data_IF_172696843261
#
_entry.id   IF_172696843261
#
_cell.length_a   1.000
_cell.length_b   1.000
_cell.length_c   1.000
_cell.angle_alpha   90.00
_cell.angle_beta   90.00
_cell.angle_gamma   90.00
#
_symmetry.space_group_name_H-M   'P 1'
#
loop_
_entity.id
_entity.type
_entity.pdbx_description
1 polymer ?
#
# COMPACT_ATOMS: atom_id res chain seq x y z
N UNK A 1 23.51 -31.54 7.39
CA UNK A 1 24.05 -30.49 6.30
C UNK A 1 23.31 -29.63 6.19
N UNK A 2 23.57 -28.62 6.92
CA UNK A 2 22.58 -27.33 7.13
C UNK A 2 23.17 -26.41 5.47
N UNK A 3 22.24 -26.31 4.35
CA UNK A 3 22.58 -25.88 3.07
C UNK A 3 23.02 -24.45 3.18
N UNK A 4 24.70 -24.22 2.89
CA UNK A 4 25.21 -22.88 2.84
C UNK A 4 24.18 -22.16 2.11
N UNK A 5 24.00 -22.63 0.62
CA UNK A 5 23.38 -21.74 -0.40
C UNK A 5 22.05 -21.13 0.55
N UNK A 6 20.85 -21.55 1.52
CA UNK A 6 19.95 -21.08 1.76
C UNK A 6 20.31 -20.05 3.07
N UNK A 7 21.49 -20.14 3.73
CA UNK A 7 21.76 -19.44 4.74
C UNK A 7 22.42 -18.09 3.89
N UNK A 8 23.59 -18.00 2.51
CA UNK A 8 23.59 -16.77 2.30
C UNK A 8 22.40 -16.01 1.54
N UNK A 9 21.60 -16.67 1.05
CA UNK A 9 20.52 -16.16 0.36
C UNK A 9 19.37 -15.42 1.93
N UNK A 10 19.10 -15.99 3.01
CA UNK A 10 18.49 -15.47 4.44
C UNK A 10 19.60 -14.27 4.50
N UNK A 11 21.27 -14.25 4.41
CA UNK A 11 21.70 -13.15 5.19
C UNK A 11 21.53 -11.63 3.84
N UNK A 12 21.64 -12.23 2.18
CA UNK A 12 21.32 -10.79 1.57
C UNK A 12 20.04 -10.33 1.49
N UNK A 13 18.74 -11.58 1.84
CA UNK A 13 17.95 -11.10 1.97
C UNK A 13 17.52 -9.64 3.59
N UNK A 14 18.08 -10.26 4.82
CA UNK A 14 18.22 -9.76 5.43
C UNK A 14 18.78 -8.56 5.46
N UNK A 15 19.76 -7.91 4.83
CA UNK A 15 20.48 -6.80 4.57
C UNK A 15 19.55 -6.08 3.89
N UNK A 16 18.99 -6.24 2.69
CA UNK A 16 18.23 -5.73 1.79
C UNK A 16 17.13 -5.27 2.61
N UNK A 17 16.63 -6.02 3.78
CA UNK A 17 14.89 -5.58 4.16
C UNK A 17 15.22 -4.55 5.21
N UNK A 18 16.40 -4.80 5.56
CA UNK A 18 17.30 -3.14 6.67
C UNK A 18 17.72 -2.14 5.82
N UNK A 19 18.03 -2.37 4.72
CA UNK A 19 18.39 -1.28 4.00
C UNK A 19 17.17 -0.33 3.14
N UNK A 20 16.31 -1.17 2.88
CA UNK A 20 14.65 -0.73 2.55
C UNK A 20 14.06 0.04 3.61
N UNK A 21 14.05 -0.66 5.00
CA UNK A 21 13.36 0.02 6.08
C UNK A 21 14.17 1.79 6.64
N UNK A 22 15.76 1.12 6.56
CA UNK A 22 16.32 2.12 6.78
C UNK A 22 16.03 3.79 5.44
N UNK A 23 15.22 3.42 4.42
CA UNK A 23 15.32 4.62 3.09
C UNK A 23 13.96 4.65 3.32
N UNK A 24 12.54 3.75 3.60
CA UNK A 24 11.67 4.12 4.32
C UNK A 24 11.53 5.13 5.17
N UNK A 25 11.74 4.42 6.08
CA UNK A 25 11.94 5.61 7.30
C UNK A 25 12.66 6.79 7.33
N UNK A 26 13.37 7.25 6.33
CA UNK A 26 13.81 8.55 6.09
C UNK A 26 13.32 9.47 5.39
N UNK A 27 11.48 8.64 4.93
CA UNK A 27 10.36 9.50 4.66
C UNK A 27 10.09 10.43 5.50
N UNK A 28 10.08 10.64 6.54
CA UNK A 28 9.32 11.00 7.68
C UNK A 28 8.66 10.37 8.84
N UNK A 29 7.72 11.15 9.45
CA UNK A 29 7.09 10.53 10.70
C UNK A 29 6.03 8.97 10.19
N UNK A 30 5.85 9.39 8.97
CA UNK A 30 4.88 8.35 8.05
C UNK A 30 5.47 6.96 7.75
N UNK A 31 6.97 7.02 7.66
CA UNK A 31 7.65 6.47 7.30
C UNK A 31 8.34 5.76 7.86
N UNK A 32 8.76 6.06 9.66
CA UNK A 32 8.99 5.48 10.38
C UNK A 32 7.93 4.78 11.30
N UNK A 33 6.52 5.37 11.36
CA UNK A 33 5.50 4.75 11.57
C UNK A 33 5.11 3.47 10.98
N UNK A 34 5.69 3.54 9.75
CA UNK A 34 5.29 2.49 8.80
C UNK A 34 6.52 1.30 9.43
N UNK A 35 7.24 1.51 8.99
CA UNK A 35 8.64 0.83 9.72
C UNK A 35 8.73 -0.26 10.92
N UNK A 36 8.42 0.58 11.69
CA UNK A 36 8.01 0.59 13.50
C UNK A 36 7.14 -0.29 13.74
N UNK A 37 6.10 -0.44 12.60
CA UNK A 37 4.61 -1.09 12.92
C UNK A 37 5.30 -2.85 12.27
N UNK A 38 5.63 -2.56 10.75
CA UNK A 38 6.41 -3.98 10.75
C UNK A 38 7.41 -4.54 11.17
N UNK A 39 8.21 -4.18 12.06
CA UNK A 39 8.94 -4.18 12.78
C UNK A 39 8.39 -5.16 13.94
N UNK A 40 7.47 -4.51 15.10
CA UNK A 40 7.09 -4.82 15.62
C UNK A 40 5.90 -5.74 15.77
N UNK A 41 5.52 -6.30 14.20
CA UNK A 41 4.60 -7.31 14.14
C UNK A 41 5.42 -8.57 13.49
N UNK A 42 6.91 -8.12 13.15
CA UNK A 42 7.59 -9.41 12.31
C UNK A 42 7.23 -9.40 10.80
N UNK A 43 6.42 -8.28 10.63
CA UNK A 43 5.95 -8.56 8.75
C UNK A 43 6.84 -9.11 7.54
N UNK A 44 6.68 -10.27 7.28
CA UNK A 44 7.93 -10.45 6.24
C UNK A 44 7.64 -9.19 4.42
N UNK A 45 8.70 -9.05 4.19
CA UNK A 45 8.11 -8.88 2.98
C UNK A 45 9.17 -9.44 1.98
N UNK A 46 8.51 -9.14 0.69
CA UNK A 46 9.36 -10.03 -0.42
C UNK A 46 8.96 -9.83 -1.71
N UNK A 47 9.14 -10.75 -2.69
CA UNK A 47 9.08 -10.75 -3.73
C UNK A 47 8.04 -11.58 -4.40
N UNK A 48 6.97 -11.48 -5.17
CA UNK A 48 6.03 -12.49 -5.75
C UNK A 48 5.61 -11.77 -7.48
N UNK A 49 5.31 -12.58 -8.28
CA UNK A 49 5.00 -12.07 -9.36
C UNK A 49 3.65 -12.50 -9.52
N UNK A 50 2.89 -11.31 -10.11
CA UNK A 50 1.41 -10.70 -9.44
C UNK A 50 1.20 -10.16 -11.09
N UNK A 51 0.34 -9.54 -11.79
CA UNK A 51 -0.72 -9.17 -12.77
C UNK A 51 -0.11 -7.42 -12.82
N UNK A 52 0.56 -7.32 -13.93
CA UNK A 52 0.89 -5.77 -13.77
C UNK A 52 0.64 -4.41 -13.22
N UNK A 53 -1.01 -4.86 -13.06
CA UNK A 53 -1.00 -3.45 -12.91
C UNK A 53 -1.17 -3.32 -10.94
N UNK A 54 -0.72 -4.23 -10.47
CA UNK A 54 -0.27 -4.33 -9.02
C UNK A 54 0.89 -4.19 -8.57
N UNK A 55 1.59 -3.19 -7.94
CA UNK A 55 3.11 -2.34 -7.55
C UNK A 55 3.19 -3.52 -6.73
N UNK A 56 2.30 -3.40 -5.38
CA UNK A 56 2.63 -4.20 -4.21
C UNK A 56 1.20 -4.49 -3.53
N UNK A 57 1.42 -5.83 -2.89
CA UNK A 57 0.01 -5.91 -2.12
C UNK A 57 0.50 -6.99 -0.63
N UNK A 58 -0.03 -6.25 0.35
CA UNK A 58 -0.73 -7.11 1.87
C UNK A 58 -1.02 -8.47 1.44
N UNK A 59 -0.85 -8.84 2.91
CA UNK A 59 -1.33 -10.69 2.45
C UNK A 59 -2.33 -10.42 3.64
N UNK A 60 -3.46 -11.43 4.04
CA UNK A 60 -4.45 -11.58 5.15
C UNK A 60 -3.36 -12.01 6.32
N UNK A 61 -2.05 -13.00 5.89
CA UNK A 61 -1.44 -13.16 7.08
C UNK A 61 -0.08 -12.40 7.65
N UNK A 62 -0.76 -11.17 7.35
CA UNK A 62 0.37 -10.07 7.81
C UNK A 62 1.72 -9.45 6.78
N UNK A 63 1.88 -10.20 5.44
CA UNK A 63 3.26 -10.40 5.04
C UNK A 63 3.00 -9.10 4.04
N UNK A 64 3.83 -8.57 3.50
CA UNK A 64 4.02 -7.58 2.64
C UNK A 64 4.46 -8.16 0.68
N UNK A 65 4.15 -7.93 -0.25
CA UNK A 65 4.72 -9.04 -1.34
C UNK A 65 5.09 -7.38 -2.17
N UNK A 66 6.20 -7.04 -3.00
CA UNK A 66 6.22 -6.50 -3.59
C UNK A 66 6.57 -7.30 -5.55
N UNK A 67 5.48 -7.03 -6.37
CA UNK A 67 5.65 -7.28 -7.60
C UNK A 67 6.94 -7.42 -8.08
N UNK A 68 7.35 -9.16 -8.45
CA UNK A 68 8.85 -8.74 -9.17
C UNK A 68 8.93 -8.63 -10.50
N UNK A 69 7.64 -8.20 -11.12
CA UNK A 69 7.39 -7.69 -12.49
C UNK A 69 8.08 -6.40 -12.54
N UNK A 70 8.23 -5.66 -11.27
CA UNK A 70 9.15 -4.39 -11.45
C UNK A 70 10.16 -4.18 -10.30
N UNK A 71 10.27 -5.10 -9.40
CA UNK A 71 10.91 -4.75 -8.37
C UNK A 71 11.90 -6.81 -8.15
N UNK A 72 12.90 -6.44 -7.75
CA UNK A 72 13.85 -7.21 -7.21
C UNK A 72 14.75 -7.03 -6.44
N UNK A 73 16.38 -7.87 -5.75
CA UNK A 73 17.10 -7.27 -5.18
C UNK A 73 17.95 -5.88 -5.46
N UNK A 74 17.80 -6.23 -6.91
CA UNK A 74 18.67 -5.02 -7.27
C UNK A 74 18.10 -3.34 -7.45
N UNK A 75 16.46 -3.62 -7.42
CA UNK A 75 15.69 -2.25 -7.63
C UNK A 75 16.93 -1.13 -6.74
N UNK A 76 17.17 0.45 -6.69
CA UNK A 76 17.44 0.91 -6.34
C UNK A 76 16.46 1.65 -5.05
N UNK A 77 16.78 1.83 -4.10
CA UNK A 77 15.97 2.11 -2.74
C UNK A 77 15.92 3.48 -2.59
N UNK A 78 16.61 4.37 -3.41
CA UNK A 78 16.35 6.01 -3.39
C UNK A 78 14.57 6.16 -4.25
N UNK A 79 14.57 5.02 -5.13
CA UNK A 79 13.04 5.04 -5.40
C UNK A 79 12.01 5.28 -5.15
N UNK A 80 11.31 6.36 -5.27
CA UNK A 80 10.16 6.89 -4.04
C UNK A 80 9.37 6.10 -4.06
N UNK A 81 9.20 5.19 -5.06
CA UNK A 81 7.54 4.37 -5.49
C UNK A 81 7.45 3.34 -4.78
N UNK A 82 8.82 2.49 -4.77
CA UNK A 82 9.02 1.53 -3.92
C UNK A 82 8.94 1.60 -1.87
N UNK A 83 9.57 2.63 -1.89
CA UNK A 83 9.19 3.20 -0.43
C UNK A 83 7.75 3.30 -0.17
N UNK A 84 7.17 4.56 -1.15
CA UNK A 84 5.85 4.79 -0.35
C UNK A 84 4.59 3.94 -0.73
N UNK A 85 4.95 2.62 -1.63
CA UNK A 85 4.37 1.29 -1.35
C UNK A 85 4.49 0.42 -0.30
N UNK A 86 5.71 0.94 -0.18
CA UNK A 86 5.79 -0.03 1.88
C UNK A 86 5.14 0.56 2.62
N UNK A 87 4.86 1.50 2.75
CA UNK A 87 3.99 2.48 3.82
C UNK A 87 2.46 2.59 3.23
N UNK A 88 1.91 2.27 1.89
CA UNK A 88 0.94 1.89 2.04
C UNK A 88 0.32 0.53 2.41
N UNK A 89 1.27 -0.33 2.03
CA UNK A 89 0.75 -1.55 2.09
C UNK A 89 0.61 -1.69 4.07
N UNK A 90 1.92 -1.21 4.80
CA UNK A 90 1.62 -0.85 6.24
C UNK A 90 0.64 -0.75 6.77
N UNK A 91 -0.29 0.41 6.02
CA UNK A 91 -1.32 1.13 6.00
C UNK A 91 -2.53 0.17 6.02
N UNK A 92 -2.16 -0.45 5.12
CA UNK A 92 -3.50 -2.05 5.20
C UNK A 92 -3.39 -2.74 6.20
N UNK A 93 -2.12 -3.24 6.35
CA UNK A 93 -2.25 -3.96 7.87
C UNK A 93 -2.44 -3.24 9.19
N UNK A 94 -2.15 -2.22 9.31
CA UNK A 94 -2.78 -1.16 10.43
C UNK A 94 -4.57 -0.84 10.45
N UNK A 95 -4.81 -1.32 9.12
CA UNK A 95 -6.44 -0.34 9.31
C UNK A 95 -7.22 -2.27 9.33
N UNK A 96 -6.41 -3.27 9.16
CA UNK A 96 -7.03 -4.56 9.33
C UNK A 96 -7.65 -4.96 8.25
N UNK A 97 -8.10 -6.48 8.18
CA UNK A 97 -8.64 -6.81 7.10
C UNK A 97 -10.02 -6.30 6.53
N UNK A 98 -10.60 -6.19 7.19
CA UNK A 98 -12.25 -5.54 6.88
C UNK A 98 -12.40 -3.88 6.50
N UNK A 99 -11.17 -3.30 6.91
CA UNK A 99 -11.05 -1.68 6.43
C UNK A 99 -10.41 -2.12 5.31
N UNK A 100 -9.33 -2.62 5.34
CA UNK A 100 -8.21 -2.57 4.07
C UNK A 100 -8.84 -3.07 2.79
N UNK A 101 -10.00 -4.50 3.05
CA UNK A 101 -10.83 -4.44 1.79
C UNK A 101 -11.94 -3.61 1.77
N UNK A 102 -11.74 -1.96 1.66
CA UNK A 102 -13.35 -1.59 1.10
C UNK A 102 -12.35 -0.08 -0.04
N UNK A 103 -13.20 0.71 -0.60
CA UNK A 103 -12.80 1.46 -1.23
C UNK A 103 -12.26 2.66 -0.32
N UNK A 104 -13.08 3.00 1.12
CA UNK A 104 -12.55 3.68 2.07
C UNK A 104 -11.01 3.23 2.69
N UNK A 105 -10.74 1.99 2.41
CA UNK A 105 -9.60 1.63 3.07
C UNK A 105 -8.36 2.10 1.70
N UNK A 106 -8.91 1.74 0.82
CA UNK A 106 -7.96 1.88 -0.34
C UNK A 106 -7.92 3.49 -0.53
N UNK A 107 -9.12 4.22 0.00
CA UNK A 107 -9.11 5.83 -0.44
C UNK A 107 -7.69 6.12 0.91
N UNK A 108 -7.89 5.93 2.23
CA UNK A 108 -6.57 6.25 3.08
C UNK A 108 -5.36 5.75 2.55
N UNK A 109 -4.87 4.49 2.64
CA UNK A 109 -4.11 4.60 1.91
C UNK A 109 -3.43 4.81 0.79
N UNK A 110 -3.90 5.12 -0.05
CA UNK A 110 -3.30 5.84 -1.01
C UNK A 110 -2.99 7.74 -0.81
N UNK A 111 -4.28 7.94 -0.24
CA UNK A 111 -3.95 9.38 0.29
C UNK A 111 -2.42 9.63 1.12
N UNK A 112 -2.78 8.46 2.14
CA UNK A 112 -1.44 8.51 3.18
C UNK A 112 -0.04 8.50 2.06
N UNK A 113 0.18 7.30 1.24
CA UNK A 113 1.40 7.27 0.10
C UNK A 113 1.32 8.72 -1.03
N UNK A 114 0.31 9.12 -1.62
CA UNK A 114 0.38 9.99 -2.52
C UNK A 114 0.90 11.60 -2.08
N UNK A 115 0.18 11.99 -0.51
CA UNK A 115 0.77 12.69 0.64
C UNK A 115 2.23 12.57 0.69
N UNK A 116 2.84 11.71 0.69
CA UNK A 116 3.99 11.32 1.12
C UNK A 116 5.19 11.93 0.09
N UNK A 117 4.30 11.34 -1.09
CA UNK A 117 4.91 11.14 -2.27
C UNK A 117 5.07 12.78 -2.92
N UNK A 118 4.17 13.30 -3.05
CA UNK A 118 3.85 15.25 -3.01
C UNK A 118 4.99 15.75 -2.17
N UNK A 119 4.88 15.53 -0.96
CA UNK A 119 5.78 16.46 0.12
C UNK A 119 7.42 16.30 -0.03
N UNK A 120 7.40 15.19 -1.17
CA UNK A 120 9.05 14.63 -1.23
C UNK A 120 9.19 15.48 -2.36
N UNK A 121 8.39 15.40 -3.82
CA UNK A 121 8.82 15.45 -4.84
C UNK A 121 8.33 17.22 -5.18
N UNK A 122 7.21 17.47 -4.25
CA UNK A 122 6.82 18.94 -4.74
C UNK A 122 5.40 18.90 -5.42
N UNK A 123 5.25 17.66 -6.38
CA UNK A 123 4.34 17.54 -7.04
C UNK A 123 3.50 16.38 -6.88
N UNK A 124 2.60 15.55 -7.58
CA UNK A 124 1.45 14.61 -7.83
C UNK A 124 1.89 13.94 -9.45
N UNK A 125 2.18 13.06 -9.41
CA UNK A 125 2.29 11.92 -10.74
C UNK A 125 1.67 12.11 -11.79
N UNK A 126 0.42 12.59 -11.30
CA UNK A 126 -0.84 12.58 -12.12
C UNK A 126 -2.05 13.61 -12.04
N UNK A 127 -2.79 14.37 -12.36
CA UNK A 127 -3.87 14.93 -12.29
C UNK A 127 -5.43 14.40 -11.53
N UNK A 128 -5.49 12.77 -11.31
CA UNK A 128 -6.04 12.60 -11.07
C UNK A 128 -5.85 11.99 -9.52
N UNK A 129 -4.59 12.05 -8.86
CA UNK A 129 -4.41 11.91 -8.06
C UNK A 129 -4.14 13.38 -7.30
N UNK A 130 -3.59 14.49 -7.66
CA UNK A 130 -3.93 15.59 -7.29
C UNK A 130 -5.68 15.64 -6.46
N UNK A 131 -6.81 15.32 -7.79
CA UNK A 131 -8.05 15.43 -7.07
C UNK A 131 -7.94 14.98 -6.11
N UNK A 132 -7.83 13.26 -6.37
CA UNK A 132 -8.11 12.69 -5.34
C UNK A 132 -7.92 12.77 -3.98
N UNK A 133 -6.61 13.49 -4.02
CA UNK A 133 -6.34 13.90 -2.74
C UNK A 133 -6.98 15.39 -1.82
N UNK A 134 -7.57 15.89 -2.52
CA UNK A 134 -8.94 16.70 -2.28
C UNK A 134 -10.04 16.28 -1.68
N UNK A 135 -10.21 14.70 -2.09
CA UNK A 135 -11.48 14.17 -1.37
C UNK A 135 -11.97 14.35 0.19
N UNK A 136 -12.51 14.17 0.88
CA UNK A 136 -12.60 14.01 1.99
C UNK A 136 -12.56 12.65 2.59
N UNK A 137 -11.93 12.44 3.57
CA UNK A 137 -11.95 10.67 4.09
C UNK A 137 -12.63 10.72 5.01
N UNK A 138 -14.08 10.16 4.19
CA UNK A 138 -14.84 10.36 5.30
C UNK A 138 -16.31 8.91 4.36
N UNK A 139 -17.29 8.72 5.59
CA UNK A 139 -18.17 7.62 4.65
C UNK A 139 -19.58 8.43 3.92
N UNK A 140 -18.94 8.76 2.87
CA UNK A 140 -19.57 9.45 2.18
C UNK A 140 -19.42 8.27 0.23
N UNK A 141 -20.75 7.48 0.27
CA UNK A 141 -20.77 7.17 -1.05
C UNK A 141 -20.75 7.81 -1.99
N UNK A 142 -20.86 9.34 -2.40
CA UNK A 142 -20.44 9.46 -3.20
C UNK A 142 -19.12 10.15 -3.72
N UNK A 143 -18.52 10.76 -2.37
CA UNK A 143 -17.28 10.42 -2.73
C UNK A 143 -16.67 9.52 -2.86
N UNK A 144 -16.90 8.26 -1.78
CA UNK A 144 -15.90 7.05 -2.40
C UNK A 144 -15.98 6.76 -3.97
N UNK A 145 -17.34 6.52 -4.37
CA UNK A 145 -17.41 6.42 -5.89
C UNK A 145 -16.56 7.41 -6.90
N UNK A 146 -16.52 8.44 -6.68
CA UNK A 146 -15.63 9.13 -6.84
C UNK A 146 -14.37 9.13 -7.05
N UNK A 147 -13.32 8.72 -5.76
CA UNK A 147 -12.38 7.55 -5.59
C UNK A 147 -11.97 6.74 -6.33
N UNK A 148 -13.01 5.54 -6.72
CA UNK A 148 -13.39 4.59 -7.17
C UNK A 148 -12.49 5.45 -8.66
N UNK A 149 -13.14 6.23 -9.27
CA UNK A 149 -13.35 6.68 -11.01
C UNK A 149 -11.72 7.41 -10.75
N UNK A 150 -11.57 8.15 -9.80
CA UNK A 150 -9.49 8.95 -9.97
C UNK A 150 -8.86 7.46 -9.80
N UNK A 151 -9.18 6.68 -8.80
CA UNK A 151 -8.12 5.43 -8.75
C UNK A 151 -7.53 4.64 -10.14
N UNK A 152 -8.95 4.16 -10.72
CA UNK A 152 -8.84 4.03 -12.47
C UNK A 152 -8.30 4.72 -13.25
N UNK A 153 -8.77 6.25 -13.06
CA UNK A 153 -8.03 6.84 -13.83
C UNK A 153 -6.90 7.45 -14.28
N UNK A 154 -5.66 6.69 -12.91
CA UNK A 154 -4.75 6.67 -12.73
C UNK A 154 -4.00 5.41 -13.18
N UNK A 155 -4.38 4.49 -12.15
CA UNK A 155 -4.03 3.30 -12.16
C UNK A 155 -4.58 2.48 -13.43
N UNK A 156 -5.45 2.95 -14.00
CA UNK A 156 -6.32 2.07 -14.79
C UNK A 156 -7.36 1.01 -14.77
N UNK A 157 -7.74 0.96 -15.89
CA UNK A 157 -9.30 -0.34 -15.39
C UNK A 157 -9.16 -1.60 -15.03
N UNK A 158 -7.43 -1.96 -15.20
CA UNK A 158 -7.17 -3.08 -14.84
C UNK A 158 -7.11 -3.14 -13.48
N UNK A 159 -7.17 -1.80 -12.49
CA UNK A 159 -7.46 -1.94 -10.93
C UNK A 159 -8.83 -1.94 -10.29
N UNK A 160 -9.16 -3.25 -10.23
CA UNK A 160 -10.49 -3.46 -10.04
C UNK A 160 -11.03 -2.75 -8.35
N UNK A 161 -10.50 -1.46 -8.02
CA UNK A 161 -11.13 -1.13 -6.80
C UNK A 161 -12.89 -0.66 -6.64
N UNK A 162 -13.56 -0.67 -7.97
CA UNK A 162 -14.98 -1.09 -8.63
C UNK A 162 -15.33 -2.29 -7.59
N UNK A 163 -15.01 -3.15 -7.52
CA UNK A 163 -15.27 -4.76 -7.16
C UNK A 163 -15.56 -4.59 -4.99
N UNK A 164 -14.49 -3.29 -4.89
CA UNK A 164 -14.93 -3.55 -3.15
C UNK A 164 -16.09 -3.08 -2.78
N UNK A 165 -16.27 -3.72 -1.70
CA UNK A 165 -17.58 -2.52 -1.04
C UNK A 165 -17.01 -1.16 -0.72
N UNK A 166 -17.75 -0.37 -0.78
CA UNK A 166 -17.69 1.38 -0.29
C UNK A 166 -16.98 1.29 0.97
N UNK A 167 -17.83 0.60 1.78
CA UNK A 167 -17.36 1.44 3.40
C UNK A 167 -16.52 -0.23 4.00
N UNK A 168 -15.78 -0.06 4.88
CA UNK A 168 -15.69 -1.72 5.98
C UNK A 168 -16.83 -2.46 5.59
N UNK A 169 -16.61 -3.33 5.56
CA UNK A 169 -17.90 -4.73 5.59
C UNK A 169 -19.13 -4.32 6.90
N UNK A 170 -18.47 -4.14 7.93
CA UNK A 170 -19.85 -3.96 9.09
C UNK A 170 -20.49 -2.92 8.66
N UNK A 171 -20.05 -1.65 8.33
CA UNK A 171 -20.75 -0.42 7.63
C UNK A 171 -21.44 -0.91 6.62
N UNK A 172 -21.16 -1.36 5.68
CA UNK A 172 -21.58 -2.05 4.03
C UNK A 172 -22.83 -3.21 4.29
N UNK A 173 -22.71 -3.70 5.70
CA UNK A 173 -24.00 -4.47 6.22
C UNK A 173 -25.31 -3.34 6.82
N UNK A 174 -24.61 -2.70 7.63
CA UNK A 174 -25.53 -1.92 8.06
C UNK A 174 -26.70 -1.11 7.32
N UNK A 175 -25.76 -0.32 6.13
CA UNK A 175 -26.23 0.32 5.51
C UNK A 175 -27.12 -0.31 4.71
N UNK A 176 -26.76 -1.36 3.91
CA UNK A 176 -28.14 -2.30 3.26
C UNK A 176 -29.15 -3.06 3.84
N UNK A 177 -28.81 -3.34 5.62
CA UNK A 177 -30.17 -3.74 6.26
C UNK A 177 -30.92 -2.83 6.63
N UNK A 178 -30.33 -1.31 6.80
CA UNK A 178 -30.74 -0.44 8.00
C UNK A 178 -31.19 0.92 7.57
N UNK A 179 -30.84 0.79 5.56
CA UNK A 179 -31.06 2.04 4.90
C UNK A 179 -30.43 3.44 5.68
N UNK A 180 -29.25 3.13 6.66
CA UNK A 180 -28.00 3.86 7.00
C UNK A 180 -26.97 3.88 7.37
#
# INVERSE_FOLDING_TARGET
MLDFSLWKVMMEHAVWLEKLYHAVAGLGKEGRAAVDFLRSRRTKVGFKKVRPHVGAFWTVFGNIRLNSYYYNYQTPLDDLRIKTLIIHEARHLQQGLFTALSVYGELDAWQLEFGVYHRVRGNYPHPAIARLMTLPLRFDRGVLRQAVKLMQEYAGKGYRVDLLPLYPLGREIRYWVAGR
#
